data_IF_639919084391
#
_entry.id   IF_639919084391
#
_cell.length_a   1.000
_cell.length_b   1.000
_cell.length_c   1.000
_cell.angle_alpha   90.00
_cell.angle_beta   90.00
_cell.angle_gamma   90.00
#
_symmetry.space_group_name_H-M   'P 1'
#
loop_
_entity.id
_entity.type
_entity.pdbx_description
1 polymer ?
#
# COMPACT_ATOMS: atom_id res chain seq x y z
N UNK A 1 11.39 -5.21 20.32
CA UNK A 1 12.45 -5.02 19.46
C UNK A 1 13.19 -4.09 19.52
N UNK A 2 14.21 -3.97 19.17
CA UNK A 2 15.10 -2.71 19.56
C UNK A 2 15.50 -2.21 18.33
N UNK A 3 16.04 -0.97 17.66
CA UNK A 3 16.86 -0.63 16.55
C UNK A 3 17.89 -1.36 16.23
N UNK A 4 19.13 -2.09 17.08
CA UNK A 4 19.83 -2.63 16.60
C UNK A 4 19.06 -4.24 15.72
N UNK A 5 17.81 -4.60 16.47
CA UNK A 5 17.32 -5.59 15.70
C UNK A 5 16.55 -5.37 14.18
N UNK A 6 16.07 -4.42 14.12
CA UNK A 6 15.80 -4.21 12.58
C UNK A 6 16.72 -4.32 11.79
N UNK A 7 18.39 -3.83 11.75
CA UNK A 7 19.18 -4.26 10.47
C UNK A 7 19.44 -5.81 10.72
N UNK A 8 18.76 -6.76 11.39
CA UNK A 8 18.57 -8.24 11.02
C UNK A 8 17.34 -8.36 10.80
N UNK A 9 16.46 -8.04 11.12
CA UNK A 9 14.42 -8.44 11.16
C UNK A 9 14.64 -7.98 9.53
N UNK A 10 14.80 -6.89 8.60
CA UNK A 10 14.74 -6.50 8.12
C UNK A 10 15.57 -7.94 6.67
N UNK A 11 16.44 -7.84 7.00
CA UNK A 11 17.04 -8.74 5.90
C UNK A 11 16.33 -10.59 5.57
N UNK A 12 16.13 -11.05 7.05
CA UNK A 12 15.07 -12.20 6.52
C UNK A 12 13.89 -11.73 6.47
N UNK A 13 13.15 -10.69 6.34
CA UNK A 13 11.75 -10.46 5.41
C UNK A 13 12.17 -9.90 4.22
N UNK A 14 13.46 -9.93 3.51
CA UNK A 14 13.74 -10.04 2.59
C UNK A 14 13.97 -11.35 1.58
N UNK A 15 14.44 -11.60 2.64
CA UNK A 15 14.77 -13.24 2.05
C UNK A 15 13.45 -14.45 1.74
N UNK A 16 12.55 -13.89 2.64
CA UNK A 16 11.59 -14.45 3.01
C UNK A 16 10.36 -13.53 1.48
N UNK A 17 10.44 -12.65 1.27
CA UNK A 17 9.55 -12.07 0.41
C UNK A 17 9.87 -12.95 -0.59
N UNK A 18 11.36 -12.75 -1.23
CA UNK A 18 12.08 -13.78 -2.62
C UNK A 18 10.74 -15.01 -2.88
N UNK A 19 10.41 -15.66 -1.95
CA UNK A 19 9.60 -16.62 -1.92
C UNK A 19 8.05 -16.93 -2.41
N UNK A 20 7.84 -15.39 -1.70
CA UNK A 20 6.25 -14.70 -2.15
C UNK A 20 5.85 -14.04 -3.11
N UNK A 21 4.92 -14.07 -3.41
CA UNK A 21 3.67 -13.47 -4.51
C UNK A 21 3.75 -11.61 -4.08
N UNK A 22 4.66 -10.81 -4.55
CA UNK A 22 4.63 -9.22 -4.11
C UNK A 22 3.00 -8.64 -4.09
N UNK A 23 3.04 -7.78 -3.06
CA UNK A 23 1.85 -6.77 -3.54
C UNK A 23 1.33 -6.30 -4.92
N UNK A 24 0.06 -6.43 -5.29
CA UNK A 24 -0.19 -5.87 -6.87
C UNK A 24 -0.18 -4.57 -7.12
N UNK A 25 -0.06 -3.66 -6.00
CA UNK A 25 0.48 -2.65 -6.61
C UNK A 25 2.33 -2.15 -6.46
N UNK A 26 2.74 -3.64 -5.55
CA UNK A 26 4.26 -3.12 -5.74
C UNK A 26 5.12 -3.94 -7.32
N UNK A 27 3.94 -4.61 -8.04
CA UNK A 27 4.22 -5.87 -8.90
C UNK A 27 4.19 -4.28 -10.27
N UNK A 28 2.76 -3.68 -10.11
CA UNK A 28 2.59 -2.56 -11.27
C UNK A 28 3.90 -2.06 -11.46
N UNK A 29 4.57 -1.72 -9.73
CA UNK A 29 5.55 -0.15 -9.97
C UNK A 29 6.58 -1.36 -10.42
N UNK A 30 6.79 -2.29 -10.63
CA UNK A 30 7.93 -2.63 -11.44
C UNK A 30 8.13 -2.26 -13.16
N UNK A 31 6.62 -2.09 -13.91
CA UNK A 31 6.69 -1.82 -15.09
C UNK A 31 6.99 0.20 -14.85
N UNK A 32 8.56 0.08 -14.97
CA UNK A 32 8.51 1.93 -14.84
C UNK A 32 7.82 3.18 -15.76
N UNK A 33 7.14 4.09 -14.85
CA UNK A 33 6.87 5.23 -15.02
C UNK A 33 5.49 5.35 -15.16
N UNK A 34 4.48 4.32 -14.38
CA UNK A 34 3.03 4.95 -14.89
C UNK A 34 2.38 5.13 -13.26
N UNK A 35 2.79 7.03 -13.36
CA UNK A 35 2.20 6.79 -11.78
C UNK A 35 0.59 6.90 -11.41
N UNK A 36 -0.34 7.07 -12.72
CA UNK A 36 -1.47 6.86 -12.77
C UNK A 36 -1.99 5.52 -12.61
N UNK A 37 -1.35 4.30 -13.22
CA UNK A 37 -1.94 3.32 -13.23
C UNK A 37 -1.40 2.80 -11.34
N UNK A 38 -0.45 3.41 -10.83
CA UNK A 38 -0.54 3.22 -9.63
C UNK A 38 -1.12 3.64 -8.48
N UNK A 39 -1.94 4.82 -8.82
CA UNK A 39 -2.69 5.75 -8.15
C UNK A 39 -4.37 5.27 -7.95
N UNK A 40 -4.36 4.74 -9.08
CA UNK A 40 -5.64 4.02 -9.68
C UNK A 40 -5.57 2.54 -9.05
N UNK A 41 -4.75 2.17 -8.93
CA UNK A 41 -4.53 0.51 -8.39
C UNK A 41 -4.45 0.51 -6.70
N UNK A 42 -3.95 2.02 -6.28
CA UNK A 42 -4.18 2.09 -4.69
C UNK A 42 -5.44 2.23 -4.25
N UNK A 43 -6.40 3.09 -5.12
CA UNK A 43 -7.43 3.78 -4.50
C UNK A 43 -8.68 2.63 -5.11
N UNK A 44 -7.96 1.48 -5.81
CA UNK A 44 -9.22 0.19 -5.60
C UNK A 44 -8.55 -0.87 -4.49
N UNK A 45 -7.28 -1.00 -4.38
CA UNK A 45 -6.79 -1.40 -2.88
C UNK A 45 -7.08 -1.45 -1.90
N UNK A 46 -8.10 0.08 -1.88
CA UNK A 46 -8.53 0.48 -0.13
C UNK A 46 -9.88 -0.52 0.11
N UNK A 47 -9.80 -1.38 1.11
CA UNK A 47 -10.38 -2.32 2.07
C UNK A 47 -11.06 -3.28 1.04
N UNK A 48 -9.99 -4.05 -0.04
CA UNK A 48 -10.18 -4.85 -1.05
C UNK A 48 -9.07 -6.15 -0.43
N UNK A 49 -9.06 -7.14 -1.25
CA UNK A 49 -8.24 -8.06 -1.12
C UNK A 49 -7.39 -7.92 -2.45
N UNK A 50 -6.12 -7.61 -2.32
CA UNK A 50 -4.99 -8.38 -2.89
C UNK A 50 -5.34 -8.52 -4.53
N UNK A 51 -5.70 -10.01 -4.52
CA UNK A 51 -6.17 -11.11 -5.92
C UNK A 51 -7.13 -10.03 -6.61
N UNK A 52 -8.48 -9.86 -5.98
CA UNK A 52 -9.49 -9.08 -6.36
C UNK A 52 -8.99 -7.55 -6.39
N UNK A 53 -8.18 -7.05 -6.69
CA UNK A 53 -7.31 -5.81 -6.86
C UNK A 53 -6.87 -5.71 -8.09
N UNK A 54 -5.73 -7.42 -8.10
CA UNK A 54 -5.43 -7.44 -9.71
C UNK A 54 -6.27 -7.54 -10.68
N UNK A 55 -7.24 -8.41 -10.12
CA UNK A 55 -8.36 -9.03 -11.11
C UNK A 55 -8.99 -7.43 -11.83
N UNK A 56 -9.24 -6.42 -11.25
CA UNK A 56 -10.10 -5.30 -11.47
C UNK A 56 -8.85 -4.38 -12.28
N UNK A 57 -7.61 -4.79 -11.68
CA UNK A 57 -6.54 -3.53 -12.80
C UNK A 57 -6.50 -4.23 -13.82
N UNK A 58 -6.30 -5.61 -14.53
CA UNK A 58 -5.93 -6.33 -15.34
C UNK A 58 -7.84 -6.22 -16.44
N UNK A 59 -8.65 -6.13 -15.75
CA UNK A 59 -9.85 -5.44 -16.57
C UNK A 59 -9.76 -4.22 -17.39
N UNK A 60 -9.62 -3.13 -15.88
CA UNK A 60 -9.34 -1.68 -16.66
C UNK A 60 -8.68 -0.77 -16.99
N UNK A 61 -7.59 -1.42 -17.03
CA UNK A 61 -5.89 -0.78 -17.89
C UNK A 61 -5.92 -1.20 -19.33
N UNK A 62 -6.55 -2.33 -19.79
CA UNK A 62 -6.12 -2.57 -20.90
C UNK A 62 -7.54 -1.37 -21.61
N UNK A 63 -8.49 -0.64 -20.54
CA UNK A 63 -9.49 0.49 -21.75
C UNK A 63 -9.13 1.44 -21.26
N UNK A 64 -8.48 1.73 -20.15
CA UNK A 64 -7.76 3.02 -20.22
C UNK A 64 -6.56 3.17 -19.47
N UNK A 65 -5.33 3.99 -19.71
CA UNK A 65 -3.95 3.80 -19.05
C UNK A 65 -4.19 5.28 -18.55
N UNK A 66 -4.76 6.19 -19.30
CA UNK A 66 -4.58 7.93 -18.75
C UNK A 66 -5.92 8.28 -18.16
N UNK A 67 -5.90 9.51 -17.65
CA UNK A 67 -6.77 10.13 -17.05
C UNK A 67 -8.07 10.71 -18.55
N UNK A 68 -7.35 11.02 -19.42
CA UNK A 68 -8.33 11.47 -20.62
C UNK A 68 -9.14 10.14 -20.99
N UNK A 69 -7.99 8.80 -21.01
CA UNK A 69 -9.16 7.30 -21.68
C UNK A 69 -10.29 7.22 -20.31
N UNK A 70 -9.98 7.57 -19.42
CA UNK A 70 -10.58 7.20 -18.31
C UNK A 70 -11.84 7.72 -17.95
N UNK A 71 -11.80 9.42 -18.74
CA UNK A 71 -13.34 10.12 -18.71
C UNK A 71 -13.94 9.84 -20.14
N UNK A 72 -13.30 9.05 -21.27
CA UNK A 72 -14.40 7.95 -21.99
C UNK A 72 -15.12 6.70 -21.82
N UNK A 73 -14.74 6.53 -20.68
CA UNK A 73 -15.70 5.23 -20.06
C UNK A 73 -16.87 5.85 -19.36
N UNK A 74 -17.73 5.35 -19.33
CA UNK A 74 -18.85 5.42 -18.99
C UNK A 74 -18.96 4.95 -17.64
N UNK A 75 -19.10 5.83 -16.18
CA UNK A 75 -18.93 5.16 -14.66
C UNK A 75 -19.49 3.78 -14.84
N UNK A 76 -20.39 3.10 -15.47
CA UNK A 76 -20.91 1.77 -15.42
C UNK A 76 -19.84 0.64 -16.33
N UNK A 77 -19.48 1.64 -17.52
CA UNK A 77 -18.19 0.95 -17.89
C UNK A 77 -16.64 0.26 -16.70
N UNK A 78 -17.08 1.36 -16.04
CA UNK A 78 -15.53 1.63 -14.71
C UNK A 78 -16.64 0.62 -13.50
N UNK A 79 -17.57 0.84 -13.14
CA UNK A 79 -18.20 -0.20 -12.33
C UNK A 79 -18.04 -1.52 -12.75
N UNK A 80 -18.33 -2.27 -13.62
CA UNK A 80 -18.37 -3.29 -14.45
C UNK A 80 -17.02 -3.56 -14.41
N UNK A 81 -15.42 -3.29 -14.92
CA UNK A 81 -14.62 -3.38 -14.51
C UNK A 81 -14.12 -3.77 -13.44
N UNK A 82 -14.08 -3.35 -12.55
CA UNK A 82 -14.18 -2.92 -11.44
C UNK A 82 -15.02 -3.96 -9.81
N UNK A 83 -15.76 -4.52 -10.31
CA UNK A 83 -16.36 -5.31 -9.55
C UNK A 83 -16.00 -6.97 -9.87
N UNK A 84 -16.04 -7.76 -8.46
CA UNK A 84 -15.99 -7.00 -6.70
C UNK A 84 -15.28 -6.16 -6.06
N UNK A 85 -14.59 -5.31 -6.70
CA UNK A 85 -14.09 -4.28 -5.65
C UNK A 85 -14.57 -3.96 -4.57
N UNK A 86 -14.33 -3.56 -2.99
CA UNK A 86 -15.33 -3.33 -2.09
C UNK A 86 -15.36 -2.05 -2.51
N UNK A 87 -16.59 -1.76 -2.48
CA UNK A 87 -16.68 -0.04 -2.44
C UNK A 87 -17.26 0.23 -4.10
N UNK A 88 -16.94 -0.72 -4.85
CA UNK A 88 -16.84 -0.48 -6.42
C UNK A 88 -17.94 1.05 -6.92
N UNK A 89 -18.97 1.05 -6.78
CA UNK A 89 -19.84 2.33 -6.97
C UNK A 89 -18.95 3.46 -6.47
N UNK A 90 -18.73 3.78 -5.20
CA UNK A 90 -17.86 5.26 -4.97
C UNK A 90 -16.47 4.79 -5.52
N UNK A 91 -15.93 3.87 -5.54
CA UNK A 91 -14.80 4.00 -6.44
C UNK A 91 -14.58 4.09 -7.89
N UNK A 92 -15.57 3.94 -8.41
CA UNK A 92 -16.08 4.34 -9.98
C UNK A 92 -16.13 5.92 -9.97
N UNK A 93 -16.79 6.17 -9.19
CA UNK A 93 -16.84 7.83 -8.83
C UNK A 93 -15.50 8.81 -8.78
N UNK A 94 -14.89 8.16 -8.16
CA UNK A 94 -13.56 8.58 -7.18
C UNK A 94 -13.08 8.39 -8.44
N UNK A 95 -12.35 7.45 -9.12
CA UNK A 95 -11.83 7.47 -10.10
C UNK A 95 -11.96 8.39 -11.56
N UNK A 96 -13.03 8.64 -11.85
CA UNK A 96 -13.73 9.82 -12.28
C UNK A 96 -13.40 11.34 -12.06
N UNK A 97 -13.29 10.94 -10.65
CA UNK A 97 -13.41 12.68 -9.90
C UNK A 97 -12.02 13.02 -9.98
N UNK A 98 -11.07 12.26 -9.38
CA UNK A 98 -9.28 11.97 -9.58
C UNK A 98 -8.70 12.39 -11.42
N UNK A 99 -9.28 11.72 -12.16
CA UNK A 99 -8.81 11.62 -13.27
C UNK A 99 -9.10 12.86 -14.00
N UNK A 100 -10.67 14.21 -13.97
CA UNK A 100 -10.80 14.99 -14.01
C UNK A 100 -10.08 16.07 -13.17
N UNK A 101 -9.60 16.05 -11.60
CA UNK A 101 -8.85 16.68 -11.36
C UNK A 101 -7.56 16.71 -11.63
N UNK A 102 -6.77 16.08 -12.67
CA UNK A 102 -5.68 15.87 -12.61
C UNK A 102 -5.57 16.33 -14.10
N UNK A 103 -6.87 16.08 -14.73
CA UNK A 103 -6.88 17.03 -16.33
C UNK A 103 -6.84 18.42 -16.03
N UNK A 104 -7.69 18.84 -15.42
CA UNK A 104 -8.22 20.32 -15.18
C UNK A 104 -7.26 21.12 -14.51
N UNK A 105 -6.47 20.77 -13.28
CA UNK A 105 -5.42 21.01 -12.39
C UNK A 105 -3.97 20.68 -12.56
N UNK A 106 -3.88 19.45 -13.11
CA UNK A 106 -2.43 18.83 -13.13
C UNK A 106 -1.88 18.41 -14.25
N UNK A 107 -2.23 19.23 -15.64
CA UNK A 107 -2.13 19.03 -17.02
C UNK A 107 -1.83 17.31 -17.44
N UNK A 108 -3.18 16.66 -16.92
CA UNK A 108 -3.39 15.17 -16.56
C UNK A 108 -1.86 14.20 -16.11
N UNK A 109 -1.09 15.22 -15.41
CA UNK A 109 0.18 14.65 -15.19
C UNK A 109 -0.47 14.36 -13.26
N UNK A 110 -0.15 12.94 -13.02
CA UNK A 110 0.15 12.48 -11.04
C UNK A 110 0.88 13.86 -10.57
N UNK A 111 0.61 14.18 -9.63
CA UNK A 111 1.45 15.59 -9.07
C UNK A 111 1.90 14.34 -8.01
N UNK A 112 3.56 15.11 -7.64
CA UNK A 112 4.46 14.41 -6.95
C UNK A 112 4.94 14.60 -5.86
N UNK A 113 4.09 15.75 -5.34
CA UNK A 113 4.17 16.25 -3.56
C UNK A 113 2.72 15.62 -2.99
N UNK A 114 3.33 15.65 -1.71
CA UNK A 114 2.24 14.63 -0.13
C UNK A 114 0.86 15.65 -0.81
N UNK A 115 1.58 17.33 -0.60
CA UNK A 115 0.53 18.38 -0.36
C UNK A 115 -0.43 18.11 -1.55
N UNK A 116 0.17 17.97 -2.43
CA UNK A 116 -1.30 17.93 -4.11
C UNK A 116 -1.73 16.89 -3.98
N UNK A 117 -1.15 15.80 -3.46
CA UNK A 117 -1.50 14.19 -3.62
C UNK A 117 -2.50 14.22 -2.74
N UNK A 118 -2.80 14.61 -1.60
CA UNK A 118 -3.75 14.79 -0.37
C UNK A 118 -4.95 15.75 -0.86
N UNK A 119 -4.56 16.46 -1.93
CA UNK A 119 -5.94 17.25 -2.64
C UNK A 119 -6.70 16.82 -3.54
N UNK A 120 -6.71 14.95 -4.00
CA UNK A 120 -7.04 14.53 -4.87
C UNK A 120 -7.89 14.14 -4.12
N UNK A 121 -9.58 13.95 -4.81
CA UNK A 121 -10.97 12.99 -4.36
C UNK A 121 -10.25 11.76 -3.54
N UNK A 122 -10.26 11.02 -2.71
CA UNK A 122 -10.49 10.18 -1.96
C UNK A 122 -8.97 9.36 -1.99
N UNK A 123 -7.98 10.75 -1.92
CA UNK A 123 -6.20 10.06 -2.27
C UNK A 123 -6.42 10.18 0.03
N UNK A 124 -6.05 9.75 0.06
CA UNK A 124 -5.08 9.70 1.75
C UNK A 124 -3.85 9.65 1.94
N UNK A 125 -3.42 9.80 3.29
CA UNK A 125 -1.74 9.37 3.55
C UNK A 125 -1.17 8.18 3.35
N UNK A 126 -2.02 7.10 3.26
CA UNK A 126 -1.27 6.02 2.62
C UNK A 126 -1.22 5.74 1.16
N UNK A 127 -2.44 6.01 0.20
CA UNK A 127 -2.64 6.35 -1.56
C UNK A 127 -1.28 7.24 -1.41
N UNK A 128 -1.05 8.56 -1.01
CA UNK A 128 -0.12 9.48 -1.18
C UNK A 128 1.17 9.19 -0.99
N UNK A 129 1.45 8.43 0.17
CA UNK A 129 3.01 7.98 0.24
C UNK A 129 3.53 6.76 -0.80
N UNK A 130 2.32 6.07 -0.89
CA UNK A 130 2.54 4.60 -2.18
C UNK A 130 2.55 5.06 -3.44
N UNK A 131 2.08 6.54 -3.66
CA UNK A 131 1.94 7.14 -5.27
C UNK A 131 3.50 7.47 -5.29
N UNK A 132 3.82 8.28 -4.18
CA UNK A 132 5.11 8.67 -4.25
C UNK A 132 6.61 7.95 -4.23
N UNK A 133 6.16 6.98 -3.33
CA UNK A 133 7.82 6.07 -2.97
C UNK A 133 7.34 4.89 -4.39
N UNK A 134 6.47 4.41 -5.22
CA UNK A 134 6.36 3.66 -6.16
C UNK A 134 5.96 4.13 -7.52
N UNK A 135 5.55 5.53 -7.78
CA UNK A 135 5.54 6.38 -8.66
C UNK A 135 6.55 7.21 -9.24
N UNK A 136 7.16 7.61 -8.12
CA UNK A 136 8.22 8.42 -8.03
C UNK A 136 9.27 8.47 -7.63
N UNK A 137 9.46 7.29 -7.31
CA UNK A 137 10.81 6.65 -6.56
C UNK A 137 11.19 7.85 -5.17
N UNK A 138 10.42 8.11 -4.47
CA UNK A 138 10.54 9.39 -3.35
C UNK A 138 10.68 8.59 -2.32
N UNK A 139 11.11 9.25 -1.32
CA UNK A 139 11.32 8.80 0.19
C UNK A 139 9.92 9.03 0.71
N UNK A 140 9.59 7.99 1.35
CA UNK A 140 8.48 8.20 1.97
C UNK A 140 8.35 6.40 3.09
N UNK A 141 7.38 6.77 3.85
CA UNK A 141 6.68 5.48 4.78
C UNK A 141 5.41 5.42 4.45
N UNK A 142 4.63 4.29 3.68
CA UNK A 142 3.35 3.78 3.64
C UNK A 142 2.93 3.02 4.65
N UNK A 143 2.45 3.85 5.43
CA UNK A 143 1.47 2.69 6.42
C UNK A 143 0.48 2.25 6.43
N UNK A 144 -0.11 1.27 6.13
CA UNK A 144 -1.32 0.71 6.25
C UNK A 144 -1.40 -0.40 7.40
N UNK A 145 -2.66 -1.59 7.45
CA UNK A 145 -3.14 -1.95 8.54
C UNK A 145 -2.21 -3.37 8.95
N UNK A 146 -0.83 -3.51 8.03
CA UNK A 146 -0.44 -4.33 8.33
C UNK A 146 0.98 -4.08 8.88
N UNK A 147 1.32 -3.21 8.12
CA UNK A 147 2.40 -1.79 8.65
C UNK A 147 2.19 -1.60 10.01
N UNK A 148 1.07 -0.52 10.06
CA UNK A 148 0.75 -0.70 11.95
C UNK A 148 0.47 -1.71 12.67
N UNK A 149 -0.02 -2.26 12.12
CA UNK A 149 -0.01 -3.32 13.38
C UNK A 149 1.35 -4.53 13.76
N UNK A 150 2.01 -4.45 12.48
CA UNK A 150 3.15 -5.13 12.85
C UNK A 150 4.49 -4.62 13.60
N UNK A 151 4.77 -2.95 13.43
CA UNK A 151 5.68 -2.47 14.22
C UNK A 151 5.24 -2.62 15.52
N UNK A 152 4.03 -2.77 15.95
CA UNK A 152 3.51 -2.18 17.11
C UNK A 152 3.45 -3.69 17.95
N UNK A 153 3.07 -4.94 17.72
CA UNK A 153 3.69 -5.80 17.84
C UNK A 153 4.46 -6.67 18.25
N UNK A 154 5.86 -5.90 17.21
CA UNK A 154 7.06 -5.85 17.42
C UNK A 154 7.90 -5.23 18.55
N UNK A 155 7.02 -4.50 19.09
CA UNK A 155 7.20 -3.33 20.15
C UNK A 155 8.09 -2.38 19.69
N UNK A 156 8.41 -2.12 18.18
CA UNK A 156 9.69 -1.04 17.44
C UNK A 156 9.00 0.09 17.73
N UNK A 157 7.33 0.17 17.59
CA UNK A 157 7.05 1.35 17.85
C UNK A 157 5.04 0.87 19.05
N UNK A 158 4.69 2.09 19.59
CA UNK A 158 3.84 2.57 20.19
C UNK A 158 3.24 3.40 20.09
N UNK A 159 1.77 3.05 18.91
CA UNK A 159 0.91 4.36 18.38
C UNK A 159 0.03 3.64 18.29
N UNK A 160 -1.74 4.37 18.20
CA UNK A 160 -2.78 3.48 18.50
C UNK A 160 -3.39 4.12 16.92
N UNK A 161 -3.27 4.79 16.14
CA UNK A 161 -3.16 5.23 14.43
C UNK A 161 -1.80 5.35 13.39
N UNK A 162 -2.84 4.72 12.11
CA UNK A 162 -1.31 4.27 10.79
C UNK A 162 -0.17 5.53 11.08
N UNK A 163 -1.18 6.49 10.93
CA UNK A 163 -0.69 8.07 10.88
C UNK A 163 0.36 8.26 12.22
N UNK A 164 -0.01 8.15 13.01
CA UNK A 164 1.45 8.14 14.27
C UNK A 164 2.37 7.18 13.83
N UNK A 165 1.46 6.29 13.55
CA UNK A 165 3.14 4.93 13.17
C UNK A 165 3.78 5.10 12.31
N UNK A 166 3.23 5.86 11.03
CA UNK A 166 4.31 6.87 10.21
C UNK A 166 5.06 7.96 10.87
N UNK A 167 4.66 8.37 11.28
CA UNK A 167 5.50 9.60 11.89
C UNK A 167 6.30 9.18 13.18
N UNK A 168 6.15 8.24 13.88
CA UNK A 168 6.87 7.43 14.59
C UNK A 168 8.30 6.53 13.92
N UNK A 169 7.49 5.79 12.76
CA UNK A 169 8.70 5.16 12.31
C UNK A 169 9.65 6.04 11.17
N UNK A 170 9.53 7.41 10.51
CA UNK A 170 10.17 8.29 10.47
C UNK A 170 11.30 8.85 11.45
N UNK A 171 10.48 8.95 12.34
CA UNK A 171 11.86 9.26 13.49
C UNK A 171 12.56 8.11 13.75
N UNK A 172 12.34 6.92 13.56
CA UNK A 172 13.19 5.27 14.14
C UNK A 172 13.74 4.63 13.50
N UNK A 173 12.68 4.69 12.26
CA UNK A 173 13.09 3.63 11.20
C UNK A 173 14.76 3.77 10.18
N UNK A 174 15.78 3.39 9.77
CA UNK A 174 16.27 3.86 9.02
C UNK A 174 16.20 3.79 7.57
N UNK A 175 16.41 5.16 7.18
CA UNK A 175 15.70 5.67 5.78
C UNK A 175 16.01 4.65 4.54
N UNK A 176 17.16 3.70 4.63
CA UNK A 176 16.98 2.79 3.46
C UNK A 176 15.91 1.51 3.64
N UNK A 177 15.39 1.90 4.67
CA UNK A 177 14.14 0.44 4.53
C UNK A 177 13.06 1.46 4.75
N UNK A 178 12.76 2.37 4.29
CA UNK A 178 11.48 3.85 4.29
C UNK A 178 10.62 3.11 2.75
N UNK A 179 10.83 2.71 2.05
CA UNK A 179 10.17 2.47 0.59
C UNK A 179 9.85 0.94 0.67
N UNK A 180 10.66 0.20 1.13
CA UNK A 180 10.23 -0.99 0.85
C UNK A 180 9.44 -1.76 2.09
N UNK A 181 9.67 -1.09 3.23
CA UNK A 181 8.84 -1.80 4.72
C UNK A 181 7.13 -2.22 4.22
N UNK A 182 6.67 -1.12 3.75
CA UNK A 182 5.53 -1.64 3.14
C UNK A 182 5.16 -3.14 2.72
N UNK A 183 6.11 -3.05 1.37
CA UNK A 183 5.59 -4.43 0.41
C UNK A 183 6.50 -5.31 1.45
N UNK A 184 7.54 -5.25 2.26
CA UNK A 184 7.38 -6.49 3.36
C UNK A 184 6.63 -6.83 4.47
N UNK A 185 6.17 -5.87 4.99
CA UNK A 185 5.07 -6.21 6.26
C UNK A 185 3.68 -6.74 5.88
N UNK A 186 3.33 -6.35 4.45
CA UNK A 186 2.14 -6.80 3.58
C UNK A 186 2.03 -7.96 3.59
N UNK A 187 2.94 -8.23 2.70
CA UNK A 187 3.66 -9.90 2.69
C UNK A 187 3.50 -10.58 3.52
N UNK A 188 4.79 -10.44 4.75
CA UNK A 188 4.95 -10.93 5.52
C UNK A 188 3.55 -11.30 6.81
N UNK A 189 2.75 -9.97 6.68
CA UNK A 189 1.26 -9.91 6.86
C UNK A 189 0.33 -10.42 7.22
N UNK A 190 0.43 -10.87 5.50
CA UNK A 190 -0.34 -11.88 5.07
C UNK A 190 -0.46 -13.44 4.86
N UNK A 191 0.90 -13.83 5.45
CA UNK A 191 1.54 -15.09 5.49
C UNK A 191 1.86 -15.64 6.90
N UNK A 192 2.42 -14.62 7.51
CA UNK A 192 2.93 -15.31 8.93
C UNK A 192 2.11 -14.51 9.83
N UNK A 193 2.25 -12.81 10.20
CA UNK A 193 1.60 -12.60 11.00
C UNK A 193 0.44 -11.77 10.88
N UNK A 194 -0.32 -13.06 10.73
CA UNK A 194 -1.69 -13.06 10.84
C UNK A 194 -2.55 -11.85 11.84
N UNK A 195 -3.48 -10.92 11.37
CA UNK A 195 -4.59 -10.79 12.28
C UNK A 195 -4.85 -10.99 13.56
N UNK A 196 -5.64 -11.99 13.53
CA UNK A 196 -6.25 -13.36 14.34
C UNK A 196 -5.22 -14.76 14.67
N UNK A 197 -4.44 -14.82 15.30
CA UNK A 197 -3.99 -16.04 15.44
C UNK A 197 -2.91 -16.49 15.12
N UNK A 198 -1.85 -15.19 14.54
CA UNK A 198 -0.42 -15.38 14.05
C UNK A 198 0.25 -16.50 14.00
N UNK A 199 0.78 -16.83 12.83
CA UNK A 199 1.78 -18.12 13.13
C UNK A 199 3.10 -17.35 14.03
N UNK A 200 3.09 -17.72 15.24
CA UNK A 200 4.13 -16.99 15.96
C UNK A 200 4.93 -18.43 16.32
N UNK A 201 5.10 -19.68 16.38
CA UNK A 201 5.51 -20.57 16.27
C UNK A 201 6.61 -21.02 15.23
N UNK A 202 6.19 -20.78 13.80
CA UNK A 202 7.67 -20.93 12.79
C UNK A 202 7.65 -19.26 11.81
N UNK A 203 7.68 -18.01 12.88
CA UNK A 203 7.86 -16.95 12.88
C UNK A 203 9.04 -16.86 12.46
N UNK A 204 9.97 -16.26 11.05
CA UNK A 204 11.61 -15.94 11.69
C UNK A 204 11.93 -14.84 12.17
N UNK A 205 10.70 -14.02 12.81
CA UNK A 205 11.23 -12.75 13.48
C UNK A 205 11.30 -13.12 14.94
N UNK A 206 10.98 -14.37 15.51
CA UNK A 206 10.27 -15.20 16.71
C UNK A 206 11.42 -14.53 18.02
N UNK A 207 12.31 -14.17 17.55
CA UNK A 207 13.53 -13.93 18.93
C UNK A 207 13.65 -12.52 18.97
N UNK A 208 12.81 -11.75 17.84
CA UNK A 208 13.26 -9.98 17.92
C UNK A 208 12.05 -9.78 18.28
N UNK A 209 10.69 -10.33 18.29
CA UNK A 209 9.40 -10.17 18.50
C UNK A 209 8.89 -9.68 19.74
N UNK A 210 8.65 -8.50 20.00
CA UNK A 210 8.11 -8.60 21.65
C UNK A 210 6.02 -9.08 22.15
N UNK A 211 5.83 -9.72 20.61
CA UNK A 211 4.67 -10.01 20.38
C UNK A 211 3.10 -8.91 21.11
N UNK A 212 3.95 -7.94 21.34
CA UNK A 212 2.84 -6.69 21.99
C UNK A 212 1.09 -7.19 21.57
N UNK A 213 0.39 -7.02 22.21
CA UNK A 213 -1.01 -7.63 22.10
C UNK A 213 -1.63 -9.13 21.50
N UNK A 214 -0.54 -9.90 21.49
CA UNK A 214 -0.75 -11.00 20.82
C UNK A 214 -0.89 -12.31 22.14
N UNK A 215 -2.80 -12.65 21.91
CA UNK A 215 -3.30 -13.19 23.03
C UNK A 215 -3.62 -14.45 23.02
N UNK A 216 -3.51 -14.88 21.34
CA UNK A 216 -3.39 -16.43 20.73
C UNK A 216 -2.31 -16.25 19.40
N UNK A 217 -1.54 -17.54 19.53
CA UNK A 217 -0.39 -17.89 18.15
C UNK A 217 -0.77 -19.29 17.76
N UNK A 218 -0.56 -19.55 16.90
CA UNK A 218 -0.18 -20.53 15.86
C UNK A 218 1.25 -20.68 15.67
#
# INVERSE_FOLDING_TARGET
>A
MHDEDIAKAIPILQKELEKWEWPIVSQLAKERNQPFLILISTLLSLRTKDEVTAQATEKLFPMARTPAEMLRLSPEKIEQAIYPVGFYHNKARTIIAVSRELIDRHHSLVPDTMEQLLALPGVGRKTANLVLILGFDKEGICVDTHVHRISNRWGYVRTKTPEQTEFALREKLPRQYWKEINTLLVAFGRRTCLPVSPLCSRCPLRGYCDRVGVKRSR
#
